data_IF_713571270784
#
_entry.id   IF_713571270784
#
_cell.length_a   1.000
_cell.length_b   1.000
_cell.length_c   1.000
_cell.angle_alpha   90.00
_cell.angle_beta   90.00
_cell.angle_gamma   90.00
#
_symmetry.space_group_name_H-M   'P 1'
#
loop_
_entity.id
_entity.type
_entity.pdbx_description
1 polymer ?
#
# COMPACT_ATOMS: atom_id res chain seq x y z
N UNK A 1 -26.56 25.93 -8.60
CA UNK A 1 -27.88 25.23 -8.25
C UNK A 1 -28.57 26.00 -9.07
N UNK A 2 -28.45 27.21 -9.82
CA UNK A 2 -29.51 28.03 -11.61
C UNK A 2 -30.34 26.69 -12.02
N UNK A 3 -29.16 26.12 -12.89
CA UNK A 3 -29.61 24.88 -13.62
C UNK A 3 -30.32 24.18 -12.78
N UNK A 4 -30.00 23.41 -12.02
CA UNK A 4 -31.42 22.62 -10.91
C UNK A 4 -32.66 23.15 -11.21
N UNK A 5 -32.46 24.51 -10.58
CA UNK A 5 -33.74 25.46 -10.26
C UNK A 5 -34.75 25.64 -11.96
N UNK A 6 -33.74 26.10 -12.81
CA UNK A 6 -34.88 25.75 -14.18
C UNK A 6 -35.18 24.85 -14.67
N UNK A 7 -34.42 23.47 -14.47
CA UNK A 7 -35.27 22.30 -14.87
C UNK A 7 -35.91 21.85 -14.11
N UNK A 8 -36.65 22.50 -13.15
CA UNK A 8 -37.86 22.38 -11.72
C UNK A 8 -38.35 23.42 -12.13
N UNK A 9 -38.57 24.42 -13.24
CA UNK A 9 -38.75 25.62 -13.45
C UNK A 9 -39.27 26.77 -12.15
N UNK A 10 -38.32 26.69 -11.49
CA UNK A 10 -38.17 27.58 -10.36
C UNK A 10 -37.44 28.81 -10.58
N UNK A 11 -37.91 30.22 -9.96
CA UNK A 11 -37.34 30.96 -9.78
C UNK A 11 -36.58 31.56 -8.72
N UNK A 12 -36.21 32.46 -8.37
CA UNK A 12 -35.62 32.90 -7.40
C UNK A 12 -37.16 33.34 -6.00
N UNK A 13 -37.96 34.34 -7.27
CA UNK A 13 -39.56 34.42 -6.15
C UNK A 13 -39.85 33.30 -5.49
N UNK A 14 -39.86 32.17 -6.07
CA UNK A 14 -40.59 31.11 -5.55
C UNK A 14 -39.84 30.59 -3.93
N UNK A 15 -38.74 31.06 -3.65
CA UNK A 15 -38.58 30.87 -2.43
C UNK A 15 -37.97 29.51 -1.71
N UNK A 16 -37.86 28.37 -2.67
CA UNK A 16 -37.94 27.25 -2.45
C UNK A 16 -36.22 27.07 -1.80
N UNK A 17 -36.02 25.91 -0.72
CA UNK A 17 -34.80 25.99 -0.26
C UNK A 17 -34.08 25.24 -1.36
N UNK A 18 -32.76 25.18 -1.22
CA UNK A 18 -31.72 24.39 -2.19
C UNK A 18 -31.98 22.86 -1.69
N UNK A 19 -32.30 22.29 -0.60
CA UNK A 19 -32.68 21.18 -0.42
C UNK A 19 -33.36 20.47 -1.12
N UNK A 20 -34.80 21.52 -0.89
CA UNK A 20 -35.99 20.92 -1.62
C UNK A 20 -36.05 20.66 -2.98
N UNK A 21 -34.92 21.54 -3.45
CA UNK A 21 -34.80 21.51 -5.11
C UNK A 21 -34.10 19.97 -5.30
N UNK A 22 -32.81 19.65 -4.37
CA UNK A 22 -32.00 18.46 -4.53
C UNK A 22 -32.68 16.98 -4.61
N UNK A 23 -33.80 16.98 -3.90
CA UNK A 23 -34.52 15.88 -3.46
C UNK A 23 -35.64 15.82 -4.10
N UNK A 24 -36.17 16.76 -5.50
CA UNK A 24 -36.49 16.57 -6.29
C UNK A 24 -36.14 15.84 -7.60
N UNK A 25 -35.06 16.38 -7.61
CA UNK A 25 -33.99 15.83 -8.81
C UNK A 25 -33.00 14.85 -8.19
N UNK A 26 -33.50 13.97 -7.11
CA UNK A 26 -32.34 13.52 -6.66
C UNK A 26 -30.98 13.45 -6.76
N UNK A 27 -30.58 14.65 -6.31
CA UNK A 27 -29.07 15.02 -6.45
C UNK A 27 -28.77 15.23 -4.84
N UNK A 28 -27.30 14.25 -4.35
CA UNK A 28 -26.88 14.57 -3.35
C UNK A 28 -26.28 15.94 -3.47
N UNK A 29 -25.94 16.53 -1.78
CA UNK A 29 -24.85 17.62 -1.47
C UNK A 29 -23.37 16.87 -1.52
N UNK A 30 -22.90 18.15 -2.19
CA UNK A 30 -21.44 18.35 -2.58
C UNK A 30 -20.63 17.78 -1.02
N UNK A 31 -21.05 18.05 0.23
CA UNK A 31 -20.48 17.80 1.09
C UNK A 31 -20.51 16.23 1.21
N UNK A 32 -21.50 15.51 1.42
CA UNK A 32 -22.01 14.54 1.80
C UNK A 32 -21.18 13.68 0.54
N UNK A 33 -21.26 13.92 -0.49
CA UNK A 33 -20.48 13.34 -1.34
C UNK A 33 -19.47 13.27 -1.01
N UNK A 34 -18.72 14.53 -0.69
CA UNK A 34 -17.08 14.48 0.20
C UNK A 34 -17.07 13.78 1.23
N UNK A 35 -17.74 13.69 2.01
CA UNK A 35 -18.40 12.84 3.24
C UNK A 35 -18.10 11.50 2.84
N UNK A 36 -18.54 10.88 2.06
CA UNK A 36 -18.33 9.36 1.48
C UNK A 36 -17.43 8.85 1.37
N UNK A 37 -16.74 9.86 0.31
CA UNK A 37 -15.47 9.99 -0.30
C UNK A 37 -14.18 9.89 0.36
N UNK A 38 -14.61 10.78 1.54
CA UNK A 38 -13.36 10.66 2.90
C UNK A 38 -13.15 9.78 3.51
N UNK A 39 -14.57 9.25 4.08
CA UNK A 39 -15.02 7.97 4.68
C UNK A 39 -14.36 6.41 4.42
N UNK A 40 -14.91 6.67 2.49
CA UNK A 40 -14.13 4.84 1.63
C UNK A 40 -12.94 5.41 1.55
N UNK A 41 -12.10 6.37 2.09
CA UNK A 41 -10.89 6.26 2.01
C UNK A 41 -10.14 5.87 3.61
N UNK A 42 -10.78 6.32 4.41
CA UNK A 42 -10.49 6.12 5.44
C UNK A 42 -10.69 4.18 5.70
N UNK A 43 -11.55 4.08 5.61
CA UNK A 43 -11.63 2.48 5.42
C UNK A 43 -10.79 1.87 4.63
N UNK A 44 -10.10 2.24 3.32
CA UNK A 44 -9.31 1.49 2.89
C UNK A 44 -8.08 1.74 3.69
N UNK A 45 -7.56 2.79 3.88
CA UNK A 45 -6.26 2.97 5.38
C UNK A 45 -6.39 1.83 6.31
N UNK A 46 -7.24 1.53 7.15
CA UNK A 46 -7.79 0.92 8.17
C UNK A 46 -7.50 -0.49 7.86
N UNK A 47 -7.79 -0.60 6.59
CA UNK A 47 -7.97 -2.38 6.23
C UNK A 47 -6.56 -2.64 5.70
N UNK A 48 -5.66 -1.89 5.59
CA UNK A 48 -3.65 -2.08 5.06
C UNK A 48 -3.34 -2.49 6.65
N UNK A 49 -2.46 -3.07 6.25
CA UNK A 49 -1.31 -3.27 7.31
C UNK A 49 -0.64 -2.59 8.38
N UNK A 50 -0.36 -2.48 9.78
CA UNK A 50 0.44 -1.16 10.40
C UNK A 50 1.34 -0.95 9.55
N UNK A 51 2.54 -2.00 9.16
CA UNK A 51 3.91 -1.71 8.10
C UNK A 51 3.26 -0.83 7.07
N UNK A 52 2.28 -0.46 6.47
CA UNK A 52 1.85 0.21 5.43
C UNK A 52 2.51 1.69 5.76
N UNK A 53 2.99 2.85 4.92
CA UNK A 53 3.29 3.93 5.19
C UNK A 53 2.32 4.58 5.72
N UNK A 54 1.35 4.49 4.89
CA UNK A 54 -0.01 5.37 4.94
C UNK A 54 -0.84 5.16 6.10
N UNK A 55 -0.83 3.83 6.86
CA UNK A 55 -1.22 3.49 8.35
C UNK A 55 -0.69 4.25 9.10
N UNK A 56 0.88 4.36 9.07
CA UNK A 56 2.06 4.45 9.98
C UNK A 56 1.36 6.04 10.03
N UNK A 57 1.41 6.76 8.75
CA UNK A 57 1.30 8.27 8.86
C UNK A 57 0.01 8.88 9.48
N UNK A 58 -0.99 8.07 9.53
CA UNK A 58 -2.52 8.02 10.46
C UNK A 58 -2.55 7.85 11.77
N UNK A 59 -1.47 7.25 12.02
CA UNK A 59 -1.36 7.33 14.33
C UNK A 59 -0.26 8.38 14.11
N UNK A 60 0.55 9.20 13.23
CA UNK A 60 1.38 10.21 13.57
C UNK A 60 0.59 10.93 14.22
N UNK A 61 0.62 10.89 15.63
CA UNK A 61 -0.01 12.23 16.42
C UNK A 61 1.04 13.47 16.34
N UNK A 62 0.24 14.60 15.58
CA UNK A 62 1.18 15.87 15.82
C UNK A 62 0.88 16.73 17.08
N UNK A 63 1.11 15.93 17.91
CA UNK A 63 0.96 16.46 19.35
C UNK A 63 2.61 17.13 19.45
N UNK A 64 2.60 18.56 19.05
CA UNK A 64 3.12 19.71 19.58
C UNK A 64 3.31 20.77 18.54
N UNK A 65 2.63 20.82 17.81
CA UNK A 65 2.72 22.11 16.70
C UNK A 65 1.97 23.24 17.97
N UNK A 66 3.02 24.28 17.85
CA UNK A 66 2.66 25.49 18.61
C UNK A 66 1.65 25.88 17.77
N UNK A 67 0.58 26.60 18.64
CA UNK A 67 -0.57 26.87 18.03
C UNK A 67 -0.56 28.21 17.45
N UNK A 68 -0.55 28.74 16.33
CA UNK A 68 -0.04 30.01 15.96
C UNK A 68 -1.57 30.77 16.06
N UNK A 69 -1.26 32.01 16.54
CA UNK A 69 -2.84 33.09 16.32
C UNK A 69 -3.44 32.48 14.92
N UNK A 70 -4.34 32.54 15.11
CA UNK A 70 -5.53 32.65 14.13
C UNK A 70 -6.65 31.07 13.87
N UNK A 71 -7.58 31.13 13.06
CA UNK A 71 -7.99 29.51 13.07
C UNK A 71 -7.42 28.63 12.93
N UNK A 72 -7.43 27.68 13.94
CA UNK A 72 -6.82 26.48 14.07
C UNK A 72 -6.74 25.58 12.16
N UNK A 73 -5.79 25.28 12.56
CA UNK A 73 -5.74 23.97 10.96
C UNK A 73 -6.57 23.02 11.66
N UNK A 74 -7.19 22.37 10.56
CA UNK A 74 -8.26 20.87 10.32
C UNK A 74 -7.12 20.17 10.19
N UNK A 75 -6.98 19.65 11.75
CA UNK A 75 -6.42 18.21 11.29
C UNK A 75 -7.49 16.81 10.61
N UNK A 76 -6.91 16.12 9.73
CA UNK A 76 -7.17 14.88 8.71
C UNK A 76 -7.91 13.74 10.12
N UNK A 77 -7.44 13.44 11.12
CA UNK A 77 -8.07 12.61 11.82
C UNK A 77 -9.30 13.38 12.98
N UNK A 78 -9.64 14.70 13.10
CA UNK A 78 -10.77 15.44 13.60
C UNK A 78 -11.71 15.75 12.16
N UNK A 79 -11.12 16.11 11.33
CA UNK A 79 -12.23 15.91 9.69
C UNK A 79 -13.12 14.01 9.75
N UNK A 80 -12.00 13.42 9.80
CA UNK A 80 -12.27 11.99 9.93
C UNK A 80 -13.50 11.56 10.86
N UNK A 81 -12.82 12.26 12.72
CA UNK A 81 -13.81 11.79 13.65
C UNK A 81 -15.43 12.83 13.46
N UNK A 82 -15.38 13.50 12.81
CA UNK A 82 -16.38 14.38 12.81
C UNK A 82 -17.45 13.89 11.73
N UNK A 83 -17.39 13.43 10.89
CA UNK A 83 -17.51 12.95 9.47
C UNK A 83 -18.31 11.55 9.96
N UNK A 84 -17.17 10.35 11.17
CA UNK A 84 -17.93 9.36 11.58
C UNK A 84 -18.93 9.63 12.16
N UNK A 85 -18.54 10.82 13.67
CA UNK A 85 -20.18 11.12 14.51
C UNK A 85 -21.01 11.35 13.36
N UNK A 86 -21.18 12.24 12.43
CA UNK A 86 -22.47 12.67 11.90
C UNK A 86 -23.01 11.32 11.31
N UNK A 87 -22.38 10.34 11.09
CA UNK A 87 -22.96 9.24 10.58
C UNK A 87 -23.15 7.84 11.52
N UNK A 88 -22.93 8.62 12.36
CA UNK A 88 -23.07 7.34 13.56
C UNK A 88 -21.94 6.44 13.49
N UNK A 89 -20.74 6.41 12.77
CA UNK A 89 -20.23 5.25 12.75
C UNK A 89 -19.16 5.04 13.12
N UNK A 90 -18.88 3.73 14.00
CA UNK A 90 -17.53 3.40 15.26
C UNK A 90 -16.70 2.97 13.94
N UNK A 91 -15.20 2.87 14.37
CA UNK A 91 -13.82 2.56 13.75
C UNK A 91 -13.89 0.96 13.15
N UNK A 92 -14.36 0.14 14.57
CA UNK A 92 -14.51 -1.35 14.43
C UNK A 92 -14.94 -1.90 12.89
N UNK A 93 -16.15 -0.88 12.87
CA UNK A 93 -16.80 -1.12 11.25
C UNK A 93 -16.44 -1.12 10.00
N UNK A 94 -14.79 -0.59 10.18
CA UNK A 94 -14.21 -0.48 9.09
C UNK A 94 -13.47 -1.62 8.81
N UNK A 95 -13.39 -2.90 8.93
CA UNK A 95 -13.76 -4.50 8.81
C UNK A 95 -14.27 -4.66 8.35
N UNK A 96 -15.25 -5.10 8.41
CA UNK A 96 -16.34 -5.54 7.24
C UNK A 96 -16.66 -4.37 6.05
N UNK A 97 -16.17 -4.65 5.10
CA UNK A 97 -16.05 -3.91 3.85
C UNK A 97 -17.74 -3.96 3.29
N UNK A 98 -18.57 -4.66 3.57
CA UNK A 98 -19.99 -4.88 3.22
C UNK A 98 -20.60 -3.68 3.93
N UNK A 99 -20.48 -3.97 5.06
CA UNK A 99 -21.14 -2.92 5.88
C UNK A 99 -20.71 -1.56 5.92
N UNK A 100 -19.19 -1.62 6.01
CA UNK A 100 -19.09 -0.40 5.48
C UNK A 100 -19.13 0.55 4.28
N UNK A 101 -19.14 -0.48 3.21
CA UNK A 101 -19.75 -0.08 2.01
C UNK A 101 -21.25 0.70 2.27
N UNK A 102 -21.97 -0.04 2.93
CA UNK A 102 -23.57 0.30 3.05
C UNK A 102 -23.98 1.54 3.51
N UNK A 103 -22.90 1.92 5.49
CA UNK A 103 -23.29 2.71 6.38
C UNK A 103 -22.95 4.28 5.82
N UNK A 104 -21.33 4.20 5.01
CA UNK A 104 -21.20 5.36 4.36
C UNK A 104 -21.54 6.15 2.74
N UNK A 105 -22.40 5.10 2.38
CA UNK A 105 -23.33 5.48 0.89
C UNK A 105 -24.21 6.46 1.30
N UNK A 106 -23.92 7.65 0.28
CA UNK A 106 -24.96 8.75 0.22
C UNK A 106 -26.06 8.62 -1.02
N UNK A 107 -27.33 8.58 -0.99
CA UNK A 107 -28.35 8.33 -1.96
C UNK A 107 -28.16 9.28 -2.64
N UNK A 108 -28.70 9.60 -4.09
CA UNK A 108 -27.81 10.36 -4.99
C UNK A 108 -26.58 10.45 -5.98
N UNK A 109 -26.07 11.03 -7.08
CA UNK A 109 -25.73 11.76 -7.73
C UNK A 109 -24.93 12.78 -7.59
N UNK A 110 -23.60 13.45 -7.43
CA UNK A 110 -23.43 14.77 -7.63
C UNK A 110 -23.35 15.18 -8.96
N UNK A 111 -23.58 16.17 -9.58
CA UNK A 111 -23.77 16.78 -10.72
C UNK A 111 -22.68 17.45 -11.48
N UNK A 112 -21.28 17.18 -10.65
CA UNK A 112 -20.17 17.70 -10.84
C UNK A 112 -18.88 16.76 -10.46
N UNK A 113 -19.21 15.54 -11.00
CA UNK A 113 -18.04 14.58 -10.25
C UNK A 113 -16.71 14.10 -10.90
N UNK A 114 -16.81 15.34 -12.58
CA UNK A 114 -15.52 14.91 -13.16
C UNK A 114 -13.98 15.79 -12.90
N UNK A 115 -14.57 17.35 -12.47
CA UNK A 115 -13.46 18.18 -12.54
C UNK A 115 -12.95 18.17 -10.42
N UNK A 116 -13.27 17.69 -9.94
CA UNK A 116 -13.16 17.39 -8.67
C UNK A 116 -12.37 16.38 -8.34
N UNK A 117 -12.46 15.29 -8.75
CA UNK A 117 -11.71 13.64 -8.41
C UNK A 117 -10.66 13.87 -9.19
N UNK A 118 -9.94 14.74 -9.76
CA UNK A 118 -8.99 15.01 -10.63
C UNK A 118 -7.86 16.02 -9.79
N UNK A 119 -8.68 17.00 -9.71
CA UNK A 119 -8.26 17.77 -8.34
C UNK A 119 -7.76 17.75 -6.73
N UNK A 120 -8.47 17.31 -6.57
CA UNK A 120 -8.84 16.51 -4.88
C UNK A 120 -7.43 15.53 -4.86
N UNK A 121 -7.09 14.61 -5.59
CA UNK A 121 -6.26 13.30 -5.36
C UNK A 121 -4.99 14.17 -5.62
N UNK A 122 -4.42 14.97 -6.21
CA UNK A 122 -3.58 15.62 -6.75
C UNK A 122 -3.28 16.95 -5.71
N UNK A 123 -4.76 17.58 -5.10
CA UNK A 123 -4.12 18.26 -3.79
C UNK A 123 -3.94 17.46 -2.34
N UNK A 124 -5.00 16.58 -2.08
CA UNK A 124 -4.54 15.89 -1.01
C UNK A 124 -3.10 15.62 -1.15
N UNK A 125 -3.13 15.09 -2.28
CA UNK A 125 -1.90 14.34 -2.00
C UNK A 125 -0.46 15.08 -2.21
N UNK A 126 -0.18 16.36 -2.91
CA UNK A 126 0.47 17.56 -2.74
C UNK A 126 0.15 18.15 -1.44
N UNK A 127 -0.95 18.44 -0.79
CA UNK A 127 -0.90 18.70 0.77
C UNK A 127 -0.43 17.56 1.44
N UNK A 128 0.22 16.66 1.74
CA UNK A 128 0.52 15.20 2.57
C UNK A 128 2.24 15.50 1.91
N UNK A 129 2.48 15.82 0.26
CA UNK A 129 3.80 15.71 -0.09
C UNK A 129 4.62 16.75 0.23
N UNK A 130 3.89 18.35 -0.15
CA UNK A 130 4.39 19.52 0.42
C UNK A 130 4.57 19.46 1.81
N UNK A 131 3.54 18.82 2.66
CA UNK A 131 4.06 18.62 4.46
C UNK A 131 5.22 17.81 4.58
N UNK A 132 5.14 16.92 4.03
CA UNK A 132 6.79 15.94 3.76
C UNK A 132 7.47 16.56 3.21
N UNK A 133 8.00 17.54 2.34
CA UNK A 133 8.84 18.29 2.13
C UNK A 133 9.52 19.63 2.83
N UNK A 134 8.62 19.89 3.33
CA UNK A 134 8.14 21.41 4.16
C UNK A 134 8.96 21.33 5.40
N UNK A 135 8.56 20.10 6.46
CA UNK A 135 8.44 19.63 7.60
C UNK A 135 10.20 18.81 7.87
N UNK A 136 10.88 18.32 6.45
CA UNK A 136 12.12 17.82 6.84
C UNK A 136 11.68 16.34 7.34
N UNK A 137 10.88 15.64 6.84
CA UNK A 137 10.20 14.53 7.30
C UNK A 137 11.04 13.52 6.20
N UNK A 138 11.78 14.01 4.93
CA UNK A 138 12.50 13.11 4.29
C UNK A 138 14.34 13.02 4.94
N UNK A 139 14.03 13.94 6.21
CA UNK A 139 15.57 13.38 6.42
C UNK A 139 15.64 12.15 8.06
N UNK A 140 14.12 12.96 8.52
CA UNK A 140 13.70 12.40 10.21
C UNK A 140 13.35 10.94 9.87
N UNK A 141 12.69 10.51 8.62
CA UNK A 141 11.90 9.18 8.27
C UNK A 141 13.10 8.42 7.23
N UNK A 142 13.95 9.36 6.94
CA UNK A 142 14.92 8.40 5.96
C UNK A 142 16.05 7.48 6.19
N UNK A 143 15.83 8.23 8.01
CA UNK A 143 17.05 7.71 8.49
C UNK A 143 16.97 5.94 9.00
N UNK A 144 15.14 5.76 9.84
CA UNK A 144 15.30 4.65 9.45
C UNK A 144 14.81 3.60 8.89
N UNK A 145 14.35 4.18 7.62
CA UNK A 145 14.31 3.87 6.31
C UNK A 145 16.00 3.00 5.72
N UNK A 146 16.64 4.34 5.63
CA UNK A 146 18.13 3.78 5.28
C UNK A 146 18.60 2.65 5.98
N UNK A 147 18.37 2.91 7.33
CA UNK A 147 19.30 1.60 8.34
C UNK A 147 18.71 0.74 7.94
N UNK A 148 17.20 0.36 7.61
CA UNK A 148 16.32 -0.91 7.36
C UNK A 148 16.51 -1.58 6.35
N UNK A 149 16.82 -0.85 4.82
CA UNK A 149 16.98 -1.09 3.96
C UNK A 149 19.05 -1.68 4.07
N UNK A 150 19.58 -0.95 4.53
CA UNK A 150 21.42 -1.21 5.12
C UNK A 150 21.27 -2.54 5.58
N UNK A 151 20.25 -2.74 6.77
CA UNK A 151 20.29 -4.01 7.47
C UNK A 151 19.84 -5.28 6.83
N UNK A 152 18.93 -5.46 5.99
CA UNK A 152 18.51 -5.64 5.10
C UNK A 152 19.50 -6.24 3.72
N UNK A 153 19.97 -5.39 3.27
CA UNK A 153 21.30 -5.79 2.25
C UNK A 153 22.16 -6.45 3.03
N UNK A 154 22.73 -6.35 4.30
CA UNK A 154 23.87 -6.87 5.01
C UNK A 154 23.16 -8.33 5.19
N UNK A 155 21.96 -8.70 5.77
CA UNK A 155 21.65 -9.85 5.76
C UNK A 155 21.24 -10.50 4.83
N UNK A 156 21.31 -10.11 3.34
CA UNK A 156 21.38 -10.46 1.80
C UNK A 156 22.57 -11.27 1.68
N UNK A 157 23.62 -10.11 1.67
CA UNK A 157 24.85 -10.52 1.36
C UNK A 157 25.19 -11.38 2.32
N UNK A 158 25.03 -11.50 3.45
CA UNK A 158 25.58 -12.90 4.27
C UNK A 158 25.16 -14.28 3.87
N UNK A 159 23.55 -14.20 3.59
CA UNK A 159 23.04 -15.16 3.05
C UNK A 159 23.46 -15.95 1.44
N UNK A 160 23.59 -15.20 0.43
CA UNK A 160 24.44 -15.16 -0.74
C UNK A 160 25.81 -15.67 -0.24
N UNK A 161 26.52 -15.14 0.63
CA UNK A 161 28.15 -15.75 0.25
C UNK A 161 27.69 -17.17 1.33
N UNK A 162 26.93 -17.56 2.07
CA UNK A 162 26.87 -18.62 2.71
C UNK A 162 26.20 -19.24 1.89
N UNK A 163 25.18 -19.43 0.83
CA UNK A 163 24.57 -20.16 -0.44
C UNK A 163 26.09 -20.25 -1.28
N UNK A 164 26.76 -18.99 -1.04
CA UNK A 164 28.03 -19.74 -2.06
C UNK A 164 29.38 -20.82 -2.05
N UNK A 165 29.59 -20.53 -0.62
CA UNK A 165 29.98 -21.63 0.45
C UNK A 165 29.60 -22.71 0.22
N UNK A 166 27.98 -22.98 -0.08
CA UNK A 166 27.25 -24.40 0.53
C UNK A 166 27.60 -25.02 -1.26
N UNK A 167 27.47 -24.27 -1.90
CA UNK A 167 27.65 -24.80 -3.58
C UNK A 167 28.95 -24.67 -3.98
N UNK A 168 30.01 -24.33 -3.54
CA UNK A 168 31.15 -24.70 -3.78
C UNK A 168 31.38 -26.25 -3.17
N UNK A 169 31.21 -26.44 -1.90
CA UNK A 169 31.74 -27.32 -0.88
C UNK A 169 30.62 -28.36 -1.70
N UNK A 170 29.51 -28.21 -2.42
CA UNK A 170 28.41 -29.64 -3.25
C UNK A 170 29.11 -29.36 -4.34
N UNK A 171 29.94 -28.59 -5.51
CA UNK A 171 30.46 -28.96 -6.74
C UNK A 171 32.17 -29.84 -5.76
N UNK A 172 32.91 -29.25 -5.39
CA UNK A 172 34.02 -29.76 -4.70
C UNK A 172 33.52 -31.51 -4.52
N UNK A 173 32.78 -31.24 -3.63
CA UNK A 173 32.35 -33.00 -3.53
C UNK A 173 31.31 -33.53 -4.31
N UNK A 174 31.44 -33.30 -5.35
CA UNK A 174 30.72 -33.95 -6.52
C UNK A 174 31.89 -34.45 -7.55
N UNK A 175 32.71 -33.26 -7.44
CA UNK A 175 33.88 -33.26 -8.62
C UNK A 175 34.78 -34.43 -7.95
N UNK A 176 35.38 -34.67 -6.80
CA UNK A 176 36.08 -35.85 -5.92
C UNK A 176 35.58 -37.04 -6.47
N UNK A 177 33.96 -36.92 -6.15
CA UNK A 177 33.35 -38.13 -6.27
C UNK A 177 33.59 -38.74 -7.46
N UNK A 178 33.30 -37.70 -8.84
CA UNK A 178 33.62 -38.43 -10.11
C UNK A 178 34.96 -38.99 -10.14
N UNK A 179 35.99 -37.94 -9.99
CA UNK A 179 37.41 -38.22 -10.21
C UNK A 179 37.41 -39.36 -9.37
N UNK A 180 37.25 -39.93 -8.17
CA UNK A 180 36.67 -41.60 -8.15
C UNK A 180 36.43 -42.85 -8.60
N UNK A 181 35.19 -42.07 -8.74
CA UNK A 181 34.70 -42.91 -10.24
C UNK A 181 35.17 -43.35 -11.29
N UNK A 182 35.80 -42.29 -11.98
CA UNK A 182 36.78 -42.34 -12.85
C UNK A 182 37.82 -43.31 -12.86
N UNK A 183 38.75 -43.38 -11.49
CA UNK A 183 39.84 -44.16 -11.56
C UNK A 183 39.34 -45.39 -11.74
N UNK A 184 38.25 -45.70 -10.35
CA UNK A 184 38.13 -47.10 -10.83
C UNK A 184 37.74 -47.79 -12.03
N UNK A 185 36.52 -46.67 -12.59
CA UNK A 185 36.33 -47.19 -14.30
C UNK A 185 37.59 -47.38 -15.19
N UNK A 186 38.56 -46.64 -15.12
CA UNK A 186 40.08 -46.85 -15.97
C UNK A 186 40.35 -48.21 -14.97
N UNK A 187 40.73 -48.98 -14.09
CA UNK A 187 40.96 -49.95 -13.52
C UNK A 187 40.80 -51.02 -14.14
N UNK A 188 38.91 -50.95 -14.06
CA UNK A 188 38.26 -52.12 -14.64
C UNK A 188 38.52 -52.57 -15.87
N UNK A 189 38.67 -51.29 -16.49
CA UNK A 189 39.62 -51.73 -18.36
C UNK A 189 40.86 -51.96 -18.43
N UNK A 190 41.73 -51.55 -17.72
CA UNK A 190 42.83 -52.24 -17.31
C UNK A 190 42.92 -53.73 -16.97
N UNK A 191 42.19 -54.40 -16.37
CA UNK A 191 42.06 -55.72 -15.56
C UNK A 191 41.21 -56.28 -16.63
N UNK A 192 40.21 -56.49 -17.39
CA UNK A 192 39.68 -56.74 -18.47
C UNK A 192 41.12 -56.89 -19.60
N UNK A 193 41.68 -56.16 -19.66
CA UNK A 193 42.94 -56.38 -20.75
C UNK A 193 43.94 -57.58 -20.16
N UNK A 194 43.83 -57.09 -18.85
CA UNK A 194 45.29 -58.35 -18.02
C UNK A 194 44.56 -59.61 -18.66
N UNK A 195 43.33 -59.91 -17.98
CA UNK A 195 42.33 -61.20 -18.07
C UNK A 195 42.70 -61.80 -19.31
N UNK A 196 42.15 -61.15 -20.80
CA UNK A 196 42.37 -61.27 -21.85
C UNK A 196 43.65 -61.97 -22.30
N UNK A 197 44.70 -61.33 -21.80
CA UNK A 197 46.04 -61.37 -22.20
C UNK A 197 46.62 -62.66 -21.56
N UNK A 198 45.82 -63.02 -20.13
CA UNK A 198 46.17 -64.21 -19.63
C UNK A 198 45.74 -64.92 -20.15
N UNK A 199 44.21 -65.18 -20.76
CA UNK A 199 43.72 -66.30 -21.15
C UNK A 199 44.11 -66.70 -22.76
N UNK A 200 44.88 -65.49 -23.45
CA UNK A 200 45.41 -65.74 -24.77
C UNK A 200 46.67 -65.96 -24.50
N UNK A 201 47.56 -66.43 -23.70
CA UNK A 201 48.51 -67.33 -23.23
C UNK A 201 47.95 -68.32 -22.90
N UNK A 202 47.66 -68.82 -22.16
CA UNK A 202 46.78 -70.31 -21.66
C UNK A 202 46.28 -71.26 -23.03
N UNK A 203 46.00 -70.32 -23.81
CA UNK A 203 45.35 -71.37 -24.93
C UNK A 203 46.54 -71.56 -25.69
#
# INVERSE_FOLDING_TARGET
>A
MGMLRWMCGHTRRDKIRNDDIRDKVGVASVEDKMREARLRWFGHVQRRDMDAPVRRCERLAMDGFRRGRGRPKKYWGEVIRRDMAQVQLTEDMTLDRRLWRTQIRVEGYCVNYYCFLLLECTTMVHGVFHFIISEGLLETVALPIKVEVAKQARLRQAKEEAEKEIAEFRAYMKAEFQRKVEQTSGDSGANVKRLDQETFAKI
#
